data_IF_359944807952
#
_entry.id   IF_359944807952
#
_cell.length_a   1.000
_cell.length_b   1.000
_cell.length_c   1.000
_cell.angle_alpha   90.00
_cell.angle_beta   90.00
_cell.angle_gamma   90.00
#
_symmetry.space_group_name_H-M   'P 1'
#
loop_
_entity.id
_entity.type
_entity.pdbx_description
1 polymer ?
#
# COMPACT_ATOMS: atom_id res chain seq x y z
N UNK A 1 65.17 21.96 -2.23
CA UNK A 1 64.13 20.86 -1.71
C UNK A 1 63.39 21.19 -0.94
N UNK A 2 61.77 20.83 -2.04
CA UNK A 2 60.67 21.60 -2.10
C UNK A 2 59.62 21.81 -1.39
N UNK A 3 59.09 22.99 -1.74
CA UNK A 3 57.77 23.49 -0.85
C UNK A 3 56.71 22.40 -0.91
N UNK A 4 55.92 22.02 -0.36
CA UNK A 4 54.74 21.61 0.41
C UNK A 4 53.62 22.46 -0.53
N UNK A 5 53.24 21.72 -1.81
CA UNK A 5 51.91 22.29 -2.65
C UNK A 5 50.94 21.57 -1.92
N UNK A 6 50.09 22.25 -1.14
CA UNK A 6 48.69 21.72 -0.28
C UNK A 6 47.85 21.95 -1.86
N UNK A 7 47.74 20.53 -2.36
CA UNK A 7 46.39 21.29 -3.27
C UNK A 7 44.85 21.10 -3.17
N UNK A 8 44.19 22.27 -3.24
CA UNK A 8 43.10 22.39 -2.98
C UNK A 8 41.92 21.11 -3.16
N UNK A 9 41.28 19.89 -2.26
CA UNK A 9 40.50 18.97 -2.47
C UNK A 9 39.11 19.84 -3.34
N UNK A 10 38.63 20.15 -4.05
CA UNK A 10 37.40 20.43 -4.46
C UNK A 10 36.53 20.34 -3.98
N UNK A 11 35.40 20.97 -3.63
CA UNK A 11 34.44 20.61 -3.05
C UNK A 11 33.58 19.34 -3.13
N UNK A 12 33.39 18.50 -2.39
CA UNK A 12 32.70 17.38 -2.31
C UNK A 12 31.25 17.16 -2.18
N UNK A 13 30.97 17.05 -3.51
CA UNK A 13 29.56 16.94 -3.91
C UNK A 13 29.08 16.10 -3.21
N UNK A 14 28.25 16.68 -1.97
CA UNK A 14 27.17 15.79 -1.32
C UNK A 14 26.31 15.08 -2.24
N UNK A 15 26.61 14.08 -1.76
CA UNK A 15 26.18 12.54 -2.93
C UNK A 15 24.29 12.45 -1.81
N UNK A 16 23.64 13.55 -1.81
CA UNK A 16 22.27 13.50 -1.17
C UNK A 16 21.93 12.01 -1.74
N UNK A 17 21.54 10.44 -1.30
CA UNK A 17 21.48 9.83 -2.17
C UNK A 17 19.84 10.12 -2.52
N UNK A 18 19.56 10.60 -4.34
CA UNK A 18 18.26 10.76 -4.82
C UNK A 18 17.21 9.98 -4.46
N UNK A 19 16.29 10.56 -3.36
CA UNK A 19 14.93 9.72 -3.39
C UNK A 19 14.61 8.75 -4.61
N UNK A 20 15.36 7.63 -4.36
CA UNK A 20 14.98 5.99 -5.56
C UNK A 20 13.60 6.30 -6.18
N UNK A 21 13.52 6.99 -7.15
CA UNK A 21 12.61 7.22 -8.15
C UNK A 21 11.93 5.90 -8.84
N UNK A 22 12.00 4.96 -8.31
CA UNK A 22 11.08 4.17 -9.00
C UNK A 22 9.97 3.17 -7.90
N UNK A 23 8.93 4.34 -7.53
CA UNK A 23 7.53 3.19 -6.94
C UNK A 23 7.52 2.48 -7.77
N UNK A 24 7.36 1.17 -8.22
CA UNK A 24 6.73 0.26 -9.14
C UNK A 24 5.49 0.69 -8.86
N UNK A 25 4.46 0.41 -10.22
CA UNK A 25 3.17 0.09 -10.59
C UNK A 25 2.38 -0.88 -8.93
N UNK A 26 1.60 -0.28 -8.66
CA UNK A 26 0.87 -0.98 -7.64
C UNK A 26 0.85 -2.33 -7.14
N UNK A 27 0.83 -3.17 -8.10
CA UNK A 27 0.54 -4.68 -8.23
C UNK A 27 2.09 -5.18 -8.00
N UNK A 28 3.26 -4.51 -8.75
CA UNK A 28 4.51 -5.19 -8.84
C UNK A 28 4.77 -5.06 -7.70
N UNK A 29 4.88 -4.37 -6.11
CA UNK A 29 5.80 -4.62 -5.73
C UNK A 29 4.97 -5.96 -4.27
N UNK A 30 3.28 -5.79 -4.37
CA UNK A 30 2.92 -6.64 -3.45
C UNK A 30 2.87 -8.44 -4.54
N UNK A 31 2.80 -8.24 -5.52
CA UNK A 31 3.13 -9.34 -6.47
C UNK A 31 4.97 -9.69 -6.36
N UNK A 32 5.79 -8.71 -6.44
CA UNK A 32 6.91 -9.42 -6.07
C UNK A 32 7.25 -9.69 -4.43
N UNK A 33 6.57 -9.56 -3.85
CA UNK A 33 6.79 -9.98 -2.49
C UNK A 33 6.04 -11.33 -2.49
N UNK A 34 5.03 -11.38 -2.85
CA UNK A 34 4.45 -13.33 -3.24
C UNK A 34 5.13 -14.18 -4.15
N UNK A 35 5.89 -13.64 -4.89
CA UNK A 35 5.83 -14.37 -6.28
C UNK A 35 7.41 -15.41 -5.73
N UNK A 36 7.78 -15.30 -4.72
CA UNK A 36 8.77 -16.36 -3.87
C UNK A 36 8.49 -17.38 -3.13
N UNK A 37 7.44 -17.81 -2.94
CA UNK A 37 7.10 -18.52 -2.25
C UNK A 37 6.56 -20.44 -2.01
N UNK A 38 7.47 -20.56 -3.04
CA UNK A 38 6.99 -21.76 -4.06
C UNK A 38 6.51 -22.96 -2.81
N UNK A 39 6.57 -22.85 -1.81
CA UNK A 39 5.88 -24.07 -0.69
C UNK A 39 4.64 -23.82 -0.01
N UNK A 40 4.04 -22.22 -0.34
CA UNK A 40 2.92 -22.18 -0.31
C UNK A 40 1.67 -22.61 -0.86
N UNK A 41 0.67 -23.13 -0.49
CA UNK A 41 -0.70 -23.70 -1.39
C UNK A 41 -1.19 -22.66 -1.94
N UNK A 42 -1.43 -22.49 -3.28
CA UNK A 42 -2.51 -21.52 -3.48
C UNK A 42 -3.64 -20.78 -3.29
N UNK A 43 -4.40 -21.84 -2.32
CA UNK A 43 -5.71 -21.10 -1.56
C UNK A 43 -4.96 -20.22 -0.31
N UNK A 44 -3.87 -20.45 0.20
CA UNK A 44 -3.35 -19.78 1.30
C UNK A 44 -2.97 -18.42 0.54
N UNK A 45 -1.85 -18.79 -0.57
CA UNK A 45 -2.29 -17.14 -1.31
C UNK A 45 -3.06 -16.55 -1.64
N UNK A 46 -4.08 -16.78 -1.81
CA UNK A 46 -5.10 -16.27 -2.80
C UNK A 46 -5.99 -15.64 -1.07
N UNK A 47 -5.82 -15.94 0.00
CA UNK A 47 -6.73 -15.64 1.31
C UNK A 47 -5.82 -14.28 1.28
N UNK A 48 -4.40 -14.64 1.53
CA UNK A 48 -3.18 -13.56 1.83
C UNK A 48 -3.48 -12.04 1.05
N UNK A 49 -3.88 -12.12 -0.27
CA UNK A 49 -3.98 -11.29 -1.22
C UNK A 49 -5.28 -10.67 -0.86
N UNK A 50 -6.94 -11.33 -0.75
CA UNK A 50 -7.85 -11.00 -0.45
C UNK A 50 -7.95 -9.91 0.79
N UNK A 51 -6.74 -10.03 2.06
CA UNK A 51 -7.50 -9.32 2.92
C UNK A 51 -6.41 -8.14 2.95
N UNK A 52 -5.75 -8.16 2.37
CA UNK A 52 -4.83 -7.06 1.56
C UNK A 52 -5.28 -6.01 0.82
N UNK A 53 -6.18 -6.63 -0.42
CA UNK A 53 -7.26 -6.38 -1.26
C UNK A 53 -8.43 -5.60 -0.67
N UNK A 54 -8.90 -6.20 0.32
CA UNK A 54 -9.90 -5.75 1.45
C UNK A 54 -9.37 -4.57 1.79
N UNK A 55 -8.01 -4.33 2.50
CA UNK A 55 -7.25 -3.17 3.42
C UNK A 55 -7.35 -1.95 2.07
N UNK A 56 -7.16 -2.34 0.91
CA UNK A 56 -7.20 -1.77 0.17
C UNK A 56 -8.46 -0.97 -0.66
N UNK A 57 -9.45 -1.53 -0.57
CA UNK A 57 -10.84 -1.18 -0.71
C UNK A 57 -11.39 -0.29 0.37
N UNK A 58 -10.83 -0.13 1.89
CA UNK A 58 -11.16 0.30 2.89
C UNK A 58 -10.49 2.02 2.24
N UNK A 59 -9.28 1.94 2.62
CA UNK A 59 -8.81 2.63 2.16
C UNK A 59 -9.49 3.88 0.98
N UNK A 60 -9.35 3.20 -0.15
CA UNK A 60 -10.64 3.77 -1.31
C UNK A 60 -11.63 4.17 -0.89
N UNK A 61 -12.57 3.72 0.20
CA UNK A 61 -13.82 4.37 0.94
C UNK A 61 -13.71 5.50 1.72
N UNK A 62 -12.57 5.50 2.32
CA UNK A 62 -12.40 6.44 3.46
C UNK A 62 -11.80 7.37 2.85
N UNK A 63 -11.05 7.65 2.35
CA UNK A 63 -10.01 9.07 1.49
C UNK A 63 -10.47 9.26 -0.18
N UNK A 64 -11.60 8.78 -0.71
CA UNK A 64 -12.16 8.99 -1.61
C UNK A 64 -11.46 9.21 -2.56
N UNK A 65 -10.36 7.95 -3.31
CA UNK A 65 -9.32 7.78 -3.71
C UNK A 65 -9.19 6.87 -4.76
N UNK A 66 -8.70 6.39 -5.94
CA UNK A 66 -8.77 5.12 -6.97
C UNK A 66 -7.57 4.47 -5.82
N UNK A 67 -7.60 3.04 -6.32
CA UNK A 67 -7.10 1.78 -6.17
C UNK A 67 -5.48 2.22 -6.40
N UNK A 68 -5.17 2.63 -7.32
CA UNK A 68 -3.42 2.90 -7.10
C UNK A 68 -3.16 4.08 -6.36
N UNK A 69 -3.91 5.67 -5.53
CA UNK A 69 -3.47 6.21 -4.72
C UNK A 69 -3.81 5.21 -3.06
N UNK A 70 -4.27 4.76 -3.26
CA UNK A 70 -5.03 3.54 -1.86
C UNK A 70 -4.03 2.83 -1.39
N UNK A 71 -3.22 2.05 -2.35
CA UNK A 71 -2.23 1.17 -2.59
C UNK A 71 -1.02 1.35 -2.32
N UNK A 72 -0.54 2.82 -3.04
CA UNK A 72 0.46 3.41 -2.29
C UNK A 72 0.27 4.09 -0.95
N UNK A 73 -0.44 4.40 -0.59
CA UNK A 73 -0.90 4.90 1.02
C UNK A 73 -0.43 3.79 1.80
N UNK A 74 -1.03 2.40 1.60
CA UNK A 74 -1.30 0.74 2.27
C UNK A 74 0.39 0.59 2.37
N UNK A 75 1.53 0.65 1.23
CA UNK A 75 2.39 0.19 1.28
C UNK A 75 3.17 1.47 2.06
N UNK A 76 3.32 2.42 1.91
CA UNK A 76 3.76 3.50 2.47
C UNK A 76 3.90 3.70 3.93
N UNK A 77 2.92 3.07 4.33
CA UNK A 77 2.39 2.79 6.15
C UNK A 77 3.21 1.95 6.84
N UNK A 78 2.89 0.96 5.75
CA UNK A 78 3.86 -0.41 5.95
C UNK A 78 5.16 -0.73 5.94
N UNK A 79 5.37 -0.08 5.38
CA UNK A 79 7.40 0.12 5.38
C UNK A 79 7.56 1.08 5.91
N UNK A 80 6.65 2.42 6.58
CA UNK A 80 7.17 3.06 7.50
C UNK A 80 7.02 2.76 8.72
N UNK A 81 6.50 0.94 9.47
CA UNK A 81 6.17 0.40 10.46
C UNK A 81 7.22 -0.62 10.33
N UNK A 82 7.89 -0.85 9.58
CA UNK A 82 8.55 -2.31 9.09
C UNK A 82 7.66 -3.28 9.21
N UNK A 83 6.25 -3.43 8.90
CA UNK A 83 5.29 -4.45 9.52
C UNK A 83 5.17 -5.75 8.32
N UNK A 84 4.85 -6.68 8.22
CA UNK A 84 4.78 -7.58 7.44
C UNK A 84 2.88 -7.40 6.91
N UNK A 85 3.39 -7.58 5.68
CA UNK A 85 2.37 -6.89 4.93
C UNK A 85 0.76 -7.04 5.08
N UNK A 86 0.94 -8.60 5.32
CA UNK A 86 -0.12 -9.68 5.42
C UNK A 86 -1.24 -9.17 7.50
N UNK A 87 -0.09 -8.71 8.23
CA UNK A 87 0.11 -9.18 9.33
C UNK A 87 -0.61 -7.58 9.69
N UNK A 88 -0.11 -6.66 8.44
CA UNK A 88 -0.31 -5.21 9.60
C UNK A 88 -2.09 -5.12 8.87
N UNK A 89 -2.05 -5.51 7.11
CA UNK A 89 -3.59 -5.52 6.90
C UNK A 89 -4.90 -5.86 7.55
N UNK A 90 -4.09 -7.22 8.50
CA UNK A 90 -5.30 -7.73 8.95
C UNK A 90 -5.45 -7.30 10.04
N UNK A 91 -4.35 -6.48 10.75
CA UNK A 91 -4.65 -5.25 11.93
C UNK A 91 -5.67 -4.31 11.43
N UNK A 92 -5.45 -3.77 10.54
CA UNK A 92 -5.79 -2.69 10.01
C UNK A 92 -7.68 -3.23 9.88
N UNK A 93 -7.86 -4.62 8.82
CA UNK A 93 -9.50 -4.34 8.79
C UNK A 93 -9.89 -5.22 10.32
N UNK A 94 -9.46 -5.85 11.23
CA UNK A 94 -9.78 -6.23 12.52
C UNK A 94 -9.76 -4.82 13.71
N UNK A 95 -9.40 -3.66 13.26
CA UNK A 95 -9.82 -2.53 14.14
C UNK A 95 -10.50 -1.57 13.60
N UNK A 96 -11.36 -1.96 12.03
CA UNK A 96 -12.48 -1.16 11.86
C UNK A 96 -13.48 -1.46 12.46
N UNK A 97 -14.52 -2.41 13.28
CA UNK A 97 -15.46 -2.32 14.01
C UNK A 97 -15.17 -1.71 15.28
N UNK A 98 -13.86 -0.89 15.77
CA UNK A 98 -13.82 -0.43 16.82
C UNK A 98 -13.85 1.39 16.15
N UNK A 99 -14.12 1.82 15.00
CA UNK A 99 -14.53 2.77 14.52
C UNK A 99 -15.81 3.85 14.76
N UNK A 100 -16.73 4.60 14.26
CA UNK A 100 -17.87 5.21 14.86
C UNK A 100 -18.22 4.66 13.74
N UNK A 101 -19.80 4.03 13.53
CA UNK A 101 -20.19 3.97 12.44
C UNK A 101 -20.37 4.91 11.12
N UNK A 102 -20.48 4.67 10.03
CA UNK A 102 -20.43 5.53 8.82
C UNK A 102 -21.86 6.71 9.23
N UNK A 103 -21.47 8.04 8.55
CA UNK A 103 -23.13 9.13 8.80
C UNK A 103 -23.91 8.35 7.94
N UNK A 104 -25.23 8.64 8.38
CA UNK A 104 -26.65 8.32 7.67
C UNK A 104 -26.51 8.58 6.56
N UNK A 105 -26.28 9.63 5.66
CA UNK A 105 -25.90 9.87 4.58
C UNK A 105 -24.94 9.11 3.72
N UNK A 106 -23.53 8.88 4.42
CA UNK A 106 -22.89 8.00 3.19
C UNK A 106 -23.16 6.66 3.30
N UNK A 107 -24.07 6.14 4.46
CA UNK A 107 -25.09 4.83 4.99
C UNK A 107 -25.71 4.39 3.64
N UNK A 108 -26.76 5.98 3.21
CA UNK A 108 -28.00 5.56 2.56
C UNK A 108 -26.93 5.89 1.13
N UNK A 109 -26.08 6.20 0.56
CA UNK A 109 -25.32 6.33 -0.49
C UNK A 109 -24.93 5.22 -0.90
N UNK A 110 -24.24 4.47 -0.17
CA UNK A 110 -24.00 3.06 0.17
C UNK A 110 -24.88 1.84 -0.28
N UNK A 111 -26.55 2.48 0.18
CA UNK A 111 -27.04 1.43 0.29
C UNK A 111 -27.51 1.26 -1.00
N UNK A 112 -27.59 2.73 -1.50
CA UNK A 112 -28.25 2.86 -2.92
C UNK A 112 -27.58 2.18 -4.35
N UNK A 113 -26.35 1.99 -3.62
CA UNK A 113 -25.42 1.40 -4.78
C UNK A 113 -25.65 -0.38 -4.98
N UNK A 114 -25.80 -0.47 -3.80
CA UNK A 114 -26.30 -2.07 -3.29
C UNK A 114 -27.61 -2.63 -3.88
N UNK A 115 -28.54 -1.16 -3.97
CA UNK A 115 -29.87 -1.78 -4.38
C UNK A 115 -29.89 -1.52 -5.76
N UNK A 116 -29.28 -0.84 -6.52
CA UNK A 116 -29.25 -1.10 -7.97
C UNK A 116 -28.09 -1.36 -9.08
N UNK A 117 -27.06 -2.45 -7.89
CA UNK A 117 -26.43 -3.65 -8.75
C UNK A 117 -27.19 -4.43 -8.71
N UNK A 118 -28.35 -4.52 -9.57
CA UNK A 118 -29.04 -5.69 -10.27
C UNK A 118 -28.09 -6.07 -11.39
N UNK A 119 -28.25 -7.17 -10.93
CA UNK A 119 -26.85 -7.86 -12.34
C UNK A 119 -28.21 -8.89 -13.39
N UNK A 120 -27.44 -8.09 -14.38
CA UNK A 120 -29.06 -8.43 -15.46
C UNK A 120 -29.41 -10.15 -15.85
N UNK A 121 -30.83 -9.89 -16.10
CA UNK A 121 -31.19 -11.39 -16.23
C UNK A 121 -30.17 -12.08 -17.25
N UNK A 122 -29.85 -13.26 -16.71
CA UNK A 122 -28.90 -14.47 -17.54
C UNK A 122 -29.88 -15.08 -18.67
#
# INVERSE_FOLDING_TARGET
MPDDHCEPRGPEATRTPAPSTLVPGTGEWFLTQQRTRPDVPLPVLVEEAAVIEQAIGVLMAVYGVPTAHAARVLTWRIQDTGSDARAFATALIAALPALPPALPEQRAAVERLLLNHTPAPR
#
